data_IF_356301176156
#
_entry.id   IF_356301176156
#
_cell.length_a   1.000
_cell.length_b   1.000
_cell.length_c   1.000
_cell.angle_alpha   90.00
_cell.angle_beta   90.00
_cell.angle_gamma   90.00
#
_symmetry.space_group_name_H-M   'P 1'
#
loop_
_entity.id
_entity.type
_entity.pdbx_description
1 polymer ?
#
# COMPACT_ATOMS: atom_id res chain seq x y z
N UNK A 1 -6.75 -0.44 27.39
CA UNK A 1 -5.99 -0.91 26.47
C UNK A 1 -6.09 -0.90 24.99
N UNK A 2 -7.54 -0.96 24.29
CA UNK A 2 -7.75 -0.51 22.83
C UNK A 2 -7.13 0.83 22.65
N UNK A 3 -7.83 2.05 23.28
CA UNK A 3 -6.93 3.38 22.94
C UNK A 3 -5.44 3.14 23.23
N UNK A 4 -4.90 2.83 23.36
CA UNK A 4 -3.35 2.62 23.25
C UNK A 4 -3.05 1.80 21.94
N UNK A 5 -3.74 0.49 21.90
CA UNK A 5 -3.61 -0.36 20.90
C UNK A 5 -3.71 0.52 19.65
N UNK A 6 -4.65 1.14 19.61
CA UNK A 6 -5.08 2.34 18.47
C UNK A 6 -4.20 3.25 18.01
N UNK A 7 -3.55 3.99 19.10
CA UNK A 7 -2.67 5.06 19.31
C UNK A 7 -1.07 4.48 19.12
N UNK A 8 -0.85 2.85 19.39
CA UNK A 8 0.53 2.89 18.85
C UNK A 8 0.43 2.54 17.47
N UNK A 9 -0.87 1.88 17.06
CA UNK A 9 -1.41 1.45 15.84
C UNK A 9 -1.10 2.97 14.21
N UNK A 10 -1.34 3.60 15.16
CA UNK A 10 -1.55 4.83 14.14
C UNK A 10 -0.59 5.62 14.20
N UNK A 11 -0.09 5.75 15.18
CA UNK A 11 1.62 6.58 14.87
C UNK A 11 2.44 5.76 14.52
N UNK A 12 2.42 4.49 14.61
CA UNK A 12 3.31 3.64 13.70
C UNK A 12 2.64 3.51 12.00
N UNK A 13 2.18 3.56 11.99
CA UNK A 13 1.35 3.65 10.20
C UNK A 13 1.95 5.18 9.95
N UNK A 14 2.11 6.26 10.59
CA UNK A 14 2.10 7.91 10.08
C UNK A 14 4.11 7.56 10.26
N UNK A 15 4.82 7.23 11.58
CA UNK A 15 6.41 6.75 10.81
C UNK A 15 6.85 6.23 9.85
N UNK A 16 5.56 5.23 9.60
CA UNK A 16 6.35 4.01 8.46
C UNK A 16 6.03 5.13 7.17
N UNK A 17 4.61 6.02 6.66
CA UNK A 17 4.46 6.19 5.80
C UNK A 17 5.48 7.24 5.84
N UNK A 18 5.70 8.24 6.76
CA UNK A 18 6.96 9.34 6.55
C UNK A 18 7.97 8.63 5.82
N UNK A 19 9.01 7.65 6.49
CA UNK A 19 9.87 7.13 6.14
C UNK A 19 10.03 6.67 4.91
N UNK A 20 8.96 6.32 4.19
CA UNK A 20 8.17 5.47 3.31
C UNK A 20 8.32 6.96 2.15
N UNK A 21 7.71 7.42 2.44
CA UNK A 21 7.82 8.84 1.51
C UNK A 21 8.94 9.62 1.54
N UNK A 22 9.95 9.75 2.42
CA UNK A 22 11.46 10.24 2.29
C UNK A 22 12.18 8.91 2.05
N UNK A 23 12.11 7.97 1.29
CA UNK A 23 12.61 7.40 0.64
C UNK A 23 12.19 7.14 -0.74
N UNK A 24 11.10 7.08 -0.98
CA UNK A 24 10.53 7.52 -2.19
C UNK A 24 11.43 8.72 -2.73
N UNK A 25 10.89 9.81 -2.07
CA UNK A 25 11.34 11.51 -2.26
C UNK A 25 12.55 11.59 -2.73
N UNK A 26 13.62 10.62 -1.95
CA UNK A 26 14.91 11.68 -2.00
C UNK A 26 16.10 10.87 -2.54
N UNK A 27 15.48 9.25 -2.68
CA UNK A 27 16.45 8.30 -3.19
C UNK A 27 15.45 7.51 -4.27
N UNK A 28 14.72 7.45 -4.27
CA UNK A 28 13.90 6.63 -5.61
C UNK A 28 13.55 7.01 -6.44
N UNK A 29 12.81 8.50 -6.50
CA UNK A 29 12.44 9.24 -7.55
C UNK A 29 13.59 10.03 -8.33
N UNK A 30 14.79 10.44 -7.73
CA UNK A 30 15.66 10.79 -8.52
C UNK A 30 16.30 10.25 -8.95
N UNK A 31 16.51 8.96 -8.62
CA UNK A 31 17.34 7.68 -9.37
C UNK A 31 16.25 6.81 -10.53
N UNK A 32 15.29 7.44 -10.85
CA UNK A 32 13.99 7.19 -11.88
C UNK A 32 13.68 8.33 -12.61
N UNK A 33 14.65 9.28 -12.89
CA UNK A 33 14.33 10.42 -13.86
C UNK A 33 13.28 10.93 -13.10
N UNK A 34 12.47 11.24 -12.36
CA UNK A 34 11.18 11.63 -11.59
C UNK A 34 10.13 10.80 -11.94
N UNK A 35 9.94 9.76 -13.05
CA UNK A 35 9.08 8.51 -13.31
C UNK A 35 8.00 8.60 -12.14
N UNK A 36 6.98 8.20 -12.54
CA UNK A 36 5.94 7.83 -11.65
C UNK A 36 6.19 6.68 -11.38
N UNK A 37 6.26 6.27 -9.86
CA UNK A 37 6.17 4.27 -9.57
C UNK A 37 4.88 4.32 -9.71
N UNK A 38 4.75 2.85 -10.09
CA UNK A 38 3.76 1.96 -10.31
C UNK A 38 2.63 2.14 -9.29
N UNK A 39 2.76 2.32 -7.93
CA UNK A 39 1.98 2.60 -7.02
C UNK A 39 1.15 4.15 -6.92
N UNK A 40 1.77 5.24 -7.63
CA UNK A 40 1.08 5.79 -7.95
C UNK A 40 -0.29 6.13 -8.66
N UNK A 41 -0.17 4.84 -9.76
CA UNK A 41 -1.04 5.09 -10.89
C UNK A 41 -2.32 4.05 -10.27
N UNK A 42 -3.62 5.09 -9.53
CA UNK A 42 -4.66 4.87 -8.89
C UNK A 42 -5.32 4.15 -10.02
N UNK A 43 -5.60 4.26 -11.08
CA UNK A 43 -6.35 3.68 -12.53
C UNK A 43 -5.54 2.47 -12.92
N UNK A 44 -4.47 2.36 -12.38
CA UNK A 44 -3.64 0.84 -12.51
C UNK A 44 -2.66 1.34 -13.56
N UNK A 45 -1.93 0.72 -14.55
CA UNK A 45 -0.90 0.82 -15.43
C UNK A 45 -0.75 -0.36 -16.18
N UNK A 46 -0.21 -0.48 -17.19
CA UNK A 46 0.41 -1.42 -18.37
C UNK A 46 1.67 -1.62 -18.52
N UNK A 47 2.67 -2.64 -18.76
CA UNK A 47 3.47 -3.02 -18.98
C UNK A 47 4.89 -2.05 -19.81
N UNK A 48 3.28 -1.39 -21.11
CA UNK A 48 4.52 -0.35 -21.35
C UNK A 48 4.52 0.95 -20.84
N UNK A 49 3.64 1.36 -19.56
CA UNK A 49 3.64 2.51 -19.18
C UNK A 49 4.40 2.42 -18.08
N UNK A 50 4.92 1.18 -17.63
CA UNK A 50 6.09 1.31 -16.37
C UNK A 50 7.47 1.15 -16.88
N UNK A 51 7.33 0.56 -18.34
CA UNK A 51 8.46 0.07 -18.59
C UNK A 51 9.63 1.51 -18.79
N UNK A 52 9.48 2.87 -19.43
CA UNK A 52 10.46 3.59 -18.78
C UNK A 52 11.33 3.99 -17.07
N UNK A 53 10.01 3.73 -16.48
CA UNK A 53 10.98 4.05 -14.92
C UNK A 53 11.49 3.14 -14.77
N UNK A 54 11.30 1.70 -14.80
CA UNK A 54 12.11 0.02 -14.83
C UNK A 54 13.12 0.90 -15.56
N UNK A 55 13.36 1.09 -16.51
CA UNK A 55 14.39 1.60 -17.37
C UNK A 55 15.57 2.46 -16.87
N UNK A 56 15.08 3.66 -16.46
CA UNK A 56 15.47 4.53 -15.95
C UNK A 56 16.08 4.48 -14.29
N UNK A 57 15.42 3.05 -13.58
CA UNK A 57 15.87 2.69 -12.14
C UNK A 57 17.39 2.62 -12.06
N UNK A 58 17.78 3.42 -11.30
CA UNK A 58 18.95 2.76 -11.27
C UNK A 58 19.12 2.00 -10.22
N UNK A 59 20.35 1.29 -9.87
CA UNK A 59 20.45 0.35 -8.77
C UNK A 59 20.27 0.58 -7.51
N UNK A 60 20.69 1.66 -7.06
CA UNK A 60 20.74 1.88 -5.05
C UNK A 60 19.02 2.58 -5.75
N UNK A 61 18.62 3.10 -6.27
CA UNK A 61 17.25 3.61 -6.19
C UNK A 61 16.20 2.31 -6.23
N UNK A 62 16.64 1.12 -7.24
CA UNK A 62 16.11 -0.09 -6.83
C UNK A 62 16.03 -0.77 -5.34
N UNK A 63 17.49 -0.83 -5.10
CA UNK A 63 17.31 -1.32 -3.88
C UNK A 63 16.55 -0.34 -2.48
N UNK A 64 16.36 0.64 -3.08
CA UNK A 64 15.41 1.67 -2.00
C UNK A 64 14.41 1.44 -1.91
N UNK A 65 13.59 1.34 -3.18
CA UNK A 65 12.06 0.67 -3.68
C UNK A 65 12.25 -0.89 -3.35
N UNK A 66 12.74 -1.82 -3.58
CA UNK A 66 12.73 -2.89 -3.09
C UNK A 66 12.63 -3.20 -1.40
N UNK A 67 13.26 -1.95 -0.81
CA UNK A 67 13.33 -1.67 0.69
C UNK A 67 11.98 -1.08 0.91
N UNK A 68 11.47 -0.22 0.60
CA UNK A 68 10.64 0.15 0.48
C UNK A 68 9.09 -0.62 0.64
N UNK A 69 8.86 -1.59 -0.47
CA UNK A 69 7.79 -2.63 -0.71
C UNK A 69 8.15 -3.80 0.33
N UNK A 70 9.31 -4.34 0.70
CA UNK A 70 9.62 -5.30 1.45
C UNK A 70 9.75 -5.11 2.90
N UNK A 71 9.63 -3.76 3.28
CA UNK A 71 9.63 -3.40 5.02
C UNK A 71 8.66 -2.48 5.33
N UNK A 72 8.97 -1.15 4.96
CA UNK A 72 8.17 0.02 5.31
C UNK A 72 7.09 -0.17 4.58
N UNK A 73 6.43 -0.55 3.79
CA UNK A 73 5.03 -0.48 3.25
C UNK A 73 4.36 -1.69 3.84
N UNK A 74 4.92 -2.89 4.46
CA UNK A 74 4.75 -3.84 4.95
C UNK A 74 4.11 -3.66 6.23
N UNK A 75 5.32 -2.90 7.04
CA UNK A 75 4.87 -2.68 8.52
C UNK A 75 3.49 -1.16 8.02
N UNK A 76 3.33 -0.53 7.63
CA UNK A 76 2.38 0.25 7.26
C UNK A 76 1.21 -0.20 7.29
N UNK A 77 0.93 -1.05 6.03
CA UNK A 77 -0.17 -1.64 5.55
C UNK A 77 -0.82 -2.48 6.59
N UNK A 78 -0.18 -3.03 7.83
CA UNK A 78 -0.61 -3.69 8.89
C UNK A 78 -0.59 -2.80 10.22
N UNK A 79 0.21 -1.75 10.50
CA UNK A 79 -0.28 -0.56 11.10
C UNK A 79 -1.92 -0.24 10.74
N UNK A 80 -1.71 0.23 9.61
CA UNK A 80 -3.09 0.71 8.85
C UNK A 80 -4.64 -0.25 9.41
N UNK A 81 -4.15 -1.25 8.75
CA UNK A 81 -5.26 -2.32 9.11
C UNK A 81 -5.50 -2.35 10.37
N UNK A 82 -4.64 -2.81 11.31
CA UNK A 82 -4.97 -2.79 12.66
C UNK A 82 -5.59 -1.49 13.24
N UNK A 83 -5.18 -0.23 12.48
CA UNK A 83 -5.94 0.71 12.94
C UNK A 83 -7.03 1.27 12.81
N UNK A 84 -7.12 0.62 11.56
CA UNK A 84 -8.94 0.69 10.88
C UNK A 84 -9.89 -0.30 11.91
N UNK A 85 -9.03 -1.60 12.28
CA UNK A 85 -10.34 -2.35 12.52
C UNK A 85 -10.22 -2.47 13.95
N UNK A 86 -9.24 -1.73 14.91
CA UNK A 86 -9.19 -0.96 16.34
C UNK A 86 -10.29 -0.01 16.30
N UNK A 87 -10.60 1.38 15.40
CA UNK A 87 -10.98 2.14 15.01
C UNK A 87 -12.42 1.53 14.53
N UNK A 88 -12.94 1.25 13.83
CA UNK A 88 -14.44 0.78 13.70
C UNK A 88 -14.85 -0.47 15.12
N UNK A 89 -13.75 -0.83 15.79
CA UNK A 89 -13.93 -1.56 17.00
C UNK A 89 -14.89 -1.24 18.25
N UNK A 90 -16.45 -1.01 18.32
CA UNK A 90 -17.32 -0.43 18.22
C UNK A 90 -18.85 -0.92 17.81
N UNK A 91 -20.10 -1.09 18.97
CA UNK A 91 -21.18 -0.99 18.44
C UNK A 91 -21.60 -2.52 18.17
N UNK A 92 -22.26 -2.31 16.93
CA UNK A 92 -22.91 -2.95 15.97
C UNK A 92 -22.39 -4.39 15.39
N UNK A 93 -22.92 -5.31 15.00
CA UNK A 93 -22.25 -6.07 13.76
C UNK A 93 -21.25 -5.64 12.70
N UNK A 94 -21.44 -4.64 12.24
CA UNK A 94 -20.63 -3.86 11.29
C UNK A 94 -19.22 -3.89 11.90
N UNK A 95 -18.58 -3.67 13.08
CA UNK A 95 -17.18 -3.92 13.65
C UNK A 95 -16.54 -4.96 12.46
N UNK A 96 -17.87 -6.33 12.39
CA UNK A 96 -16.71 -7.49 12.06
C UNK A 96 -16.89 -6.91 10.33
N UNK A 97 -17.42 -6.24 9.63
CA UNK A 97 -17.22 -5.84 8.64
C UNK A 97 -16.00 -5.00 8.25
N UNK A 98 -16.20 -4.46 8.84
CA UNK A 98 -14.91 -3.21 8.89
C UNK A 98 -13.37 -3.87 9.01
N UNK A 99 -13.30 -4.95 10.39
CA UNK A 99 -12.50 -6.12 10.67
C UNK A 99 -11.73 -6.17 9.21
N UNK A 100 -13.37 -6.93 8.35
CA UNK A 100 -12.96 -8.09 7.13
C UNK A 100 -12.18 -7.27 6.13
N UNK A 101 -13.42 -5.64 5.82
CA UNK A 101 -12.22 -4.94 4.56
C UNK A 101 -10.89 -4.63 4.92
N UNK A 102 -10.57 -4.32 6.39
CA UNK A 102 -8.92 -4.01 7.00
C UNK A 102 -8.07 -5.05 6.76
N UNK A 103 -8.79 -6.08 6.29
CA UNK A 103 -7.72 -7.35 6.70
C UNK A 103 -7.51 -7.51 4.75
N UNK A 104 -8.82 -7.73 4.27
CA UNK A 104 -8.69 -7.77 2.87
C UNK A 104 -8.16 -6.81 2.08
N UNK A 105 -8.24 -5.45 2.47
CA UNK A 105 -7.27 -4.43 1.87
C UNK A 105 -5.89 -4.51 2.01
N UNK A 106 -5.17 -5.36 3.37
CA UNK A 106 -4.08 -5.67 3.54
C UNK A 106 -3.41 -6.73 3.26
N UNK A 107 -4.46 -7.57 2.72
CA UNK A 107 -3.72 -9.03 1.68
C UNK A 107 -3.82 -8.41 0.60
N UNK A 108 -4.62 -7.38 -0.39
CA UNK A 108 -4.30 -7.01 -1.50
C UNK A 108 -2.99 -6.21 -1.45
N UNK A 109 -2.99 -5.15 -0.81
CA UNK A 109 -1.79 -4.16 -0.94
C UNK A 109 -0.26 -5.45 -0.41
N UNK A 110 -0.30 -6.43 0.15
CA UNK A 110 0.99 -7.25 0.49
C UNK A 110 0.69 -8.23 -1.12
N UNK A 111 0.30 -8.16 -1.48
CA UNK A 111 0.04 -9.16 -2.80
C UNK A 111 0.93 -8.27 -3.83
N UNK A 112 0.39 -7.46 -4.02
CA UNK A 112 0.73 -6.31 -5.13
C UNK A 112 1.90 -5.67 -5.08
N UNK A 113 2.17 -5.40 -3.55
CA UNK A 113 3.75 -5.64 -3.48
C UNK A 113 4.71 -6.52 -3.54
N UNK A 114 4.42 -7.64 -3.47
CA UNK A 114 5.39 -9.01 -4.13
C UNK A 114 5.00 -8.97 -5.37
N UNK A 115 4.23 -8.81 -5.89
CA UNK A 115 3.95 -8.48 -7.66
C UNK A 115 5.38 -7.47 -8.17
N UNK A 116 5.19 -6.00 -7.51
CA UNK A 116 6.19 -5.13 -7.69
C UNK A 116 7.57 -5.88 -7.60
N UNK A 117 7.67 -6.23 -6.19
CA UNK A 117 9.09 -6.52 -5.71
C UNK A 117 9.64 -7.86 -7.15
N UNK A 118 8.51 -8.58 -7.92
CA UNK A 118 8.97 -9.85 -9.01
C UNK A 118 9.61 -8.94 -9.99
N UNK A 119 8.42 -8.06 -10.24
CA UNK A 119 8.96 -7.19 -11.24
C UNK A 119 10.28 -6.38 -11.38
N UNK A 120 10.46 -6.19 -10.26
CA UNK A 120 12.05 -5.54 -9.98
C UNK A 120 13.28 -6.64 -10.27
N UNK A 121 12.88 -7.53 -9.67
CA UNK A 121 13.75 -8.97 -9.63
C UNK A 121 13.79 -9.82 -11.18
N UNK A 122 13.05 -9.26 -11.89
CA UNK A 122 12.63 -9.80 -13.36
C UNK A 122 13.12 -9.31 -14.43
N UNK A 123 12.95 -7.59 -14.25
CA UNK A 123 13.88 -6.84 -15.76
C UNK A 123 12.75 -7.04 -16.43
N UNK A 124 12.91 -7.19 -17.82
CA UNK A 124 12.46 -7.31 -19.10
C UNK A 124 11.41 -8.27 -19.20
N UNK A 125 11.39 -9.59 -18.39
CA UNK A 125 10.84 -10.84 -18.61
C UNK A 125 9.76 -10.96 -18.46
N UNK A 126 8.46 -10.24 -18.07
CA UNK A 126 7.76 -10.56 -17.77
C UNK A 126 6.30 -9.78 -17.95
N UNK A 127 5.80 -9.64 -18.64
CA UNK A 127 4.24 -8.88 -19.25
C UNK A 127 3.14 -9.74 -18.51
N UNK A 128 3.40 -10.95 -17.34
CA UNK A 128 2.34 -11.34 -16.52
C UNK A 128 2.43 -10.70 -15.38
N UNK A 129 3.34 -10.41 -14.67
CA UNK A 129 3.86 -10.05 -13.74
C UNK A 129 3.09 -8.62 -13.56
N UNK A 130 3.05 -7.36 -14.86
CA UNK A 130 2.88 -6.67 -14.68
C UNK A 130 1.31 -6.00 -14.96
N UNK A 131 1.07 -6.92 -15.75
CA UNK A 131 -0.92 -7.32 -15.57
C UNK A 131 -1.47 -7.30 -14.15
N UNK A 132 -1.01 -8.41 -13.55
CA UNK A 132 -1.01 -8.98 -11.80
C UNK A 132 -1.27 -7.73 -10.87
N UNK A 133 0.17 -6.84 -10.91
CA UNK A 133 0.10 -5.92 -9.98
C UNK A 133 -0.42 -4.41 -10.68
N UNK A 134 -0.85 -4.04 -12.07
CA UNK A 134 -1.86 -3.75 -12.20
C UNK A 134 -3.30 -3.74 -11.67
N UNK A 135 -3.54 -4.89 -11.40
CA UNK A 135 -5.12 -5.19 -11.49
C UNK A 135 -5.14 -5.29 -9.77
N UNK A 136 -4.06 -5.65 -8.76
CA UNK A 136 -3.91 -4.89 -7.55
C UNK A 136 -3.85 -3.79 -7.09
N UNK A 137 -3.18 -3.16 -7.66
CA UNK A 137 -3.22 -1.50 -7.60
C UNK A 137 -4.59 -0.94 -7.24
N UNK A 138 -5.25 -1.35 -8.57
CA UNK A 138 -6.49 -1.17 -8.48
C UNK A 138 -7.58 -1.21 -7.61
N UNK A 139 -7.21 -2.76 -6.91
CA UNK A 139 -8.04 -3.44 -6.20
C UNK A 139 -7.93 -2.58 -4.89
N UNK A 140 -6.38 -2.45 -4.14
CA UNK A 140 -5.61 -1.90 -3.26
C UNK A 140 -6.44 -0.68 -2.62
N UNK A 141 -6.35 0.06 -3.93
CA UNK A 141 -7.14 1.65 -3.82
C UNK A 141 -8.78 1.63 -3.38
N UNK A 142 -9.45 0.68 -4.50
CA UNK A 142 -10.78 -0.01 -4.14
C UNK A 142 -11.21 0.07 -2.99
N UNK A 143 -10.41 -1.06 -2.45
CA UNK A 143 -10.28 -1.58 -1.13
C UNK A 143 -10.48 -1.34 -0.14
N UNK A 144 -9.45 0.11 -0.16
CA UNK A 144 -8.86 1.05 0.86
C UNK A 144 -10.10 2.20 1.22
N UNK A 145 -10.60 2.50 -0.03
CA UNK A 145 -11.70 3.55 -0.11
C UNK A 145 -12.59 2.90 0.52
N UNK A 146 -13.14 2.02 0.01
CA UNK A 146 -14.54 0.77 0.44
C UNK A 146 -14.29 1.03 2.18
N UNK A 147 -13.44 0.78 3.19
CA UNK A 147 -13.17 0.31 4.05
C UNK A 147 -12.96 1.69 4.75
N UNK A 148 -12.75 2.97 4.09
CA UNK A 148 -12.57 3.92 4.79
C UNK A 148 -14.05 4.62 5.06
N UNK A 149 -14.64 4.48 3.67
CA UNK A 149 -16.09 5.06 3.71
C UNK A 149 -16.78 4.45 4.38
N UNK A 150 -17.27 2.81 4.75
CA UNK A 150 -18.18 2.10 5.34
C UNK A 150 -17.21 2.65 6.99
N UNK A 151 -15.81 2.66 7.32
CA UNK A 151 -15.72 3.01 8.56
C UNK A 151 -16.26 4.03 9.20
N UNK A 152 -16.10 5.65 8.14
CA UNK A 152 -16.75 6.72 8.67
C UNK A 152 -18.41 6.85 8.72
N UNK A 153 -18.76 5.56 8.02
CA UNK A 153 -20.19 5.77 8.02
C UNK A 153 -20.99 5.26 9.29
N UNK A 154 -19.97 3.62 9.72
CA UNK A 154 -20.16 3.59 11.18
C UNK A 154 -19.48 4.12 12.16
N UNK A 155 -18.88 5.00 12.38
CA UNK A 155 -18.22 5.75 13.31
C UNK A 155 -19.09 7.13 13.40
N UNK A 156 -20.28 7.35 12.30
CA UNK A 156 -21.09 8.15 12.61
C UNK A 156 -22.54 8.10 13.07
N UNK A 157 -22.89 6.32 12.56
CA UNK A 157 -24.03 5.83 13.25
C UNK A 157 -23.61 5.46 14.87
N UNK A 158 -22.43 5.20 14.57
CA UNK A 158 -22.22 5.09 16.72
C UNK A 158 -22.18 6.06 17.50
N UNK A 159 -22.15 7.14 16.97
CA UNK A 159 -22.39 8.36 18.49
C UNK A 159 -23.62 8.60 18.87
#
# INVERSE_FOLDING_TARGET
MILQLRRGAGWTAIFAYLIMGAVLYFWVLPGADWLWLPDFHLTGYDAQSIAPFLDALSGPARDGYARVLGLYDRVFIVALAVWMALTGWRGSGVRYFVVGLAVVYALIDLAENAAILRLLDAGDGLVGFAAAAHHLTMAKFASLYLCVLVLIVHLRRSV
#
